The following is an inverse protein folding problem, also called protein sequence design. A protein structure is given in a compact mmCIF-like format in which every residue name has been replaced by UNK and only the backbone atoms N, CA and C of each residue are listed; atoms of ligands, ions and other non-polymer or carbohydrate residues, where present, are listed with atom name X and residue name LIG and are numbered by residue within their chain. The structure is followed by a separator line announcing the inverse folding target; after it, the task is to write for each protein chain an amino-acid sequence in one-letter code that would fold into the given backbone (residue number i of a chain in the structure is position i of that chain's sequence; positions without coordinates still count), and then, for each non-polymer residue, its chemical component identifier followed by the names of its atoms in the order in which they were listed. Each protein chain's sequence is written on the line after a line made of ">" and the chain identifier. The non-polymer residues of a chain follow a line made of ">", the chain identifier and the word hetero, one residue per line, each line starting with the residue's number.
data_IF_984287140121
#
_entry.id   IF_984287140121
#
_cell.length_a   1.000
_cell.length_b   1.000
_cell.length_c   1.000
_cell.angle_alpha   90.00
_cell.angle_beta   90.00
_cell.angle_gamma   90.00
#
_symmetry.space_group_name_H-M   'P 1'
#
loop_
_entity.id
_entity.type
_entity.pdbx_description
1 polymer ?
#
# COMPACT_ATOMS: atom_id res chain seq x y z
N UNK A 1 -64.73 -14.57 -24.61
CA UNK A 1 -66.45 -15.31 -24.26
C UNK A 1 -65.40 -15.85 -23.09
N UNK A 2 -66.13 -15.11 -22.02
CA UNK A 2 -65.19 -15.73 -20.24
C UNK A 2 -65.68 -17.13 -19.65
N UNK A 3 -67.02 -17.98 -20.71
CA UNK A 3 -67.08 -18.80 -20.50
C UNK A 3 -66.02 -20.52 -20.48
N UNK A 4 -64.71 -19.82 -21.23
CA UNK A 4 -63.90 -20.30 -21.68
C UNK A 4 -63.05 -20.90 -20.48
N UNK A 5 -63.18 -20.35 -19.40
CA UNK A 5 -62.74 -20.79 -18.24
C UNK A 5 -62.87 -21.73 -17.13
N UNK A 6 -64.50 -21.79 -17.30
CA UNK A 6 -64.46 -23.15 -16.59
C UNK A 6 -64.43 -25.12 -17.22
N UNK A 7 -63.50 -24.48 -18.27
CA UNK A 7 -62.91 -25.88 -18.96
C UNK A 7 -62.27 -26.33 -18.25
N UNK A 8 -61.95 -27.92 -18.12
CA UNK A 8 -61.01 -28.55 -17.30
C UNK A 8 -59.58 -28.27 -18.00
N UNK A 9 -58.48 -27.97 -17.52
CA UNK A 9 -57.21 -27.53 -18.06
C UNK A 9 -57.70 -26.27 -19.17
N UNK A 10 -58.51 -25.33 -18.91
CA UNK A 10 -58.14 -24.09 -20.03
C UNK A 10 -58.00 -22.94 -19.00
N UNK A 11 -56.70 -22.50 -19.01
CA UNK A 11 -56.53 -21.29 -18.17
C UNK A 11 -56.85 -19.75 -19.27
N UNK A 12 -57.56 -19.20 -18.78
CA UNK A 12 -58.33 -18.04 -19.06
C UNK A 12 -57.42 -16.67 -18.34
N UNK A 13 -56.55 -16.25 -19.38
CA UNK A 13 -55.44 -14.50 -19.07
C UNK A 13 -56.57 -13.53 -19.97
N UNK A 14 -57.08 -12.78 -18.87
CA UNK A 14 -57.34 -11.27 -19.35
C UNK A 14 -56.94 -10.45 -19.29
N UNK A 15 -56.47 -8.87 -19.87
CA UNK A 15 -55.73 -7.92 -20.00
C UNK A 15 -55.73 -7.24 -18.73
N UNK A 16 -56.33 -7.79 -17.32
CA UNK A 16 -56.24 -7.22 -16.66
C UNK A 16 -54.92 -7.80 -15.60
N UNK A 17 -55.04 -9.77 -15.69
CA UNK A 17 -54.01 -10.50 -15.30
C UNK A 17 -52.83 -10.21 -16.20
N UNK A 18 -52.53 -9.66 -17.41
CA UNK A 18 -51.20 -9.39 -18.49
C UNK A 18 -50.75 -8.14 -17.57
N UNK A 19 -51.71 -7.13 -16.78
CA UNK A 19 -51.18 -6.06 -16.20
C UNK A 19 -50.85 -5.98 -15.45
N UNK A 20 -50.85 -7.12 -14.14
CA UNK A 20 -50.75 -7.98 -12.73
C UNK A 20 -49.13 -8.01 -13.08
N UNK A 21 -48.93 -8.73 -14.51
CA UNK A 21 -47.57 -9.63 -14.85
C UNK A 21 -46.62 -8.19 -15.15
N UNK A 22 -47.01 -7.60 -15.86
CA UNK A 22 -46.34 -6.55 -16.27
C UNK A 22 -45.97 -5.12 -14.98
N UNK A 23 -46.67 -5.47 -14.21
CA UNK A 23 -46.23 -4.22 -12.90
C UNK A 23 -45.05 -5.34 -12.31
N UNK A 24 -45.56 -6.24 -12.35
CA UNK A 24 -44.26 -7.69 -11.26
C UNK A 24 -43.23 -7.48 -11.78
N UNK A 25 -42.98 -7.60 -13.14
CA UNK A 25 -42.14 -7.47 -13.64
C UNK A 25 -41.28 -6.22 -13.76
N UNK A 26 -42.20 -4.95 -14.10
CA UNK A 26 -41.33 -3.69 -13.81
C UNK A 26 -40.73 -3.53 -12.52
N UNK A 27 -41.55 -4.34 -11.19
CA UNK A 27 -41.22 -3.74 -9.67
C UNK A 27 -40.17 -4.89 -9.87
N UNK A 28 -39.26 -5.76 -10.01
CA UNK A 28 -38.61 -6.95 -10.67
C UNK A 28 -37.46 -6.28 -11.12
N UNK A 29 -37.86 -5.68 -12.73
CA UNK A 29 -36.66 -4.73 -12.77
C UNK A 29 -35.90 -3.47 -11.99
N UNK A 30 -36.71 -2.72 -11.34
CA UNK A 30 -36.53 -1.97 -10.73
C UNK A 30 -35.68 -2.09 -9.80
N UNK A 31 -35.65 -3.20 -9.29
CA UNK A 31 -35.15 -4.13 -7.49
C UNK A 31 -34.09 -4.47 -8.49
N UNK A 32 -33.44 -5.00 -9.28
CA UNK A 32 -32.58 -5.57 -10.22
C UNK A 32 -31.54 -4.18 -10.33
N UNK A 33 -31.94 -3.00 -10.55
CA UNK A 33 -31.05 -2.05 -11.01
C UNK A 33 -30.58 -1.35 -9.56
N UNK A 34 -31.48 -1.21 -8.59
CA UNK A 34 -30.86 -0.89 -7.42
C UNK A 34 -29.86 -1.63 -6.80
N UNK A 35 -29.84 -2.94 -6.66
CA UNK A 35 -28.69 -4.38 -6.72
C UNK A 35 -27.59 -4.02 -7.40
N UNK A 36 -27.80 -3.25 -8.93
CA UNK A 36 -26.47 -3.47 -9.81
C UNK A 36 -25.92 -2.48 -9.43
N UNK A 37 -26.41 -1.08 -9.22
CA UNK A 37 -26.11 0.29 -8.59
C UNK A 37 -25.36 -0.06 -7.01
N UNK A 38 -25.71 -0.96 -6.46
CA UNK A 38 -24.73 -0.99 -5.22
C UNK A 38 -23.60 -1.84 -5.00
N UNK A 39 -23.98 -2.65 -6.44
CA UNK A 39 -22.73 -3.70 -7.01
C UNK A 39 -21.29 -2.61 -7.56
N UNK A 40 -21.85 -1.71 -8.39
CA UNK A 40 -20.98 -1.06 -9.07
C UNK A 40 -20.30 -0.18 -8.19
N UNK A 41 -21.17 0.74 -6.81
CA UNK A 41 -20.53 1.38 -5.69
C UNK A 41 -19.56 0.77 -5.34
N UNK A 42 -19.79 -0.36 -4.91
CA UNK A 42 -18.82 -1.62 -3.69
C UNK A 42 -17.54 -1.74 -4.93
N UNK A 43 -17.64 -1.56 -6.09
CA UNK A 43 -16.43 -2.29 -7.42
C UNK A 43 -15.85 -0.68 -6.83
N UNK A 44 -16.12 0.12 -7.37
CA UNK A 44 -15.94 1.58 -7.24
C UNK A 44 -15.02 2.25 -6.43
N UNK A 45 -15.19 1.70 -4.90
CA UNK A 45 -14.74 1.98 -3.92
C UNK A 45 -13.27 0.75 -4.03
N UNK A 46 -13.97 -0.41 -4.44
CA UNK A 46 -12.86 -1.27 -4.37
C UNK A 46 -12.02 -0.60 -5.04
N UNK A 47 -11.88 -0.27 -6.54
CA UNK A 47 -11.03 0.34 -7.71
C UNK A 47 -10.36 1.30 -7.15
N UNK A 48 -11.01 2.48 -6.55
CA UNK A 48 -10.56 3.56 -5.80
C UNK A 48 -9.59 3.18 -4.71
N UNK A 49 -9.41 2.36 -3.54
CA UNK A 49 -8.98 2.02 -2.85
C UNK A 49 -7.55 1.74 -3.03
N UNK A 50 -7.73 0.51 -4.61
CA UNK A 50 -6.80 0.14 -5.00
C UNK A 50 -5.78 0.98 -5.58
N UNK A 51 -6.68 2.00 -6.20
CA UNK A 51 -5.34 3.30 -7.16
C UNK A 51 -5.05 3.96 -6.20
N UNK A 52 -5.52 4.20 -4.95
CA UNK A 52 -4.92 4.88 -3.86
C UNK A 52 -3.66 4.54 -3.54
N UNK A 53 -3.87 2.74 -3.42
CA UNK A 53 -2.82 1.74 -2.54
C UNK A 53 -1.20 2.60 -3.54
N UNK A 54 -1.63 2.74 -5.23
CA UNK A 54 -0.22 3.15 -5.52
C UNK A 54 0.22 4.25 -5.55
N UNK A 55 -0.12 5.24 -4.66
CA UNK A 55 0.36 6.06 -4.66
C UNK A 55 1.54 6.50 -3.78
N UNK A 56 0.86 5.50 -2.65
CA UNK A 56 1.89 4.97 -1.70
C UNK A 56 2.84 4.08 -1.63
N UNK A 57 3.27 3.57 -2.84
CA UNK A 57 3.87 2.42 -3.47
C UNK A 57 5.21 2.64 -3.60
N UNK A 58 5.64 4.16 -4.38
CA UNK A 58 6.87 4.51 -4.78
C UNK A 58 7.78 4.73 -3.60
N UNK A 59 7.15 5.72 -2.52
CA UNK A 59 7.29 5.95 -1.30
C UNK A 59 8.04 4.93 -0.25
N UNK A 60 7.30 3.65 -0.06
CA UNK A 60 7.15 2.02 0.36
C UNK A 60 8.35 2.18 0.35
N UNK A 61 8.57 1.93 -1.57
CA UNK A 61 9.88 1.04 -1.92
C UNK A 61 11.13 1.92 -2.11
N UNK A 62 11.10 3.45 -1.85
CA UNK A 62 11.84 4.05 -1.32
C UNK A 62 12.25 3.85 -0.24
N UNK A 63 11.56 3.81 0.63
CA UNK A 63 12.02 3.79 2.29
C UNK A 63 12.39 2.48 2.83
N UNK A 64 11.97 1.38 2.35
CA UNK A 64 12.86 -0.16 2.19
C UNK A 64 14.34 0.03 1.65
N UNK A 65 14.53 0.63 0.62
CA UNK A 65 15.73 0.51 -0.66
C UNK A 65 16.88 1.55 0.59
N UNK A 66 16.26 2.52 1.29
CA UNK A 66 16.85 3.91 2.01
C UNK A 66 17.47 2.60 3.49
N UNK A 67 17.28 2.29 4.00
CA UNK A 67 17.06 1.61 5.16
C UNK A 67 17.84 -0.06 5.04
N UNK A 68 17.59 -0.89 3.85
CA UNK A 68 18.64 -1.59 3.60
C UNK A 68 19.83 -1.21 3.00
N UNK A 69 20.41 0.25 2.35
CA UNK A 69 21.23 0.45 2.15
C UNK A 69 22.20 0.78 3.39
N UNK A 70 21.44 1.41 4.16
CA UNK A 70 22.42 1.79 5.71
C UNK A 70 22.34 0.50 6.54
N UNK A 71 21.51 -0.50 6.50
CA UNK A 71 21.72 -2.27 7.12
C UNK A 71 22.83 -2.57 6.20
N UNK A 72 23.23 -2.36 5.11
CA UNK A 72 24.19 -2.98 4.46
C UNK A 72 25.77 -2.11 4.29
N UNK A 73 25.40 -0.39 4.95
CA UNK A 73 26.93 -0.15 4.73
C UNK A 73 27.23 -0.18 6.77
N UNK A 74 26.36 -0.29 7.01
CA UNK A 74 26.61 -0.36 8.51
C UNK A 74 27.27 -1.77 8.79
N UNK A 75 27.32 -2.95 8.32
CA UNK A 75 27.38 -4.62 8.15
C UNK A 75 29.13 -4.36 7.13
N UNK A 76 29.28 -3.82 6.21
CA UNK A 76 30.17 -3.31 5.54
C UNK A 76 31.20 -2.42 6.32
N UNK A 77 30.80 -1.63 7.30
CA UNK A 77 32.11 -0.79 8.76
C UNK A 77 32.12 -1.65 9.20
N UNK A 78 31.15 -2.46 9.54
CA UNK A 78 32.11 -3.55 10.98
C UNK A 78 32.41 -4.79 10.34
N UNK A 79 32.83 -4.84 9.50
CA UNK A 79 33.50 -6.13 8.38
C UNK A 79 34.59 -6.37 9.25
N UNK A 80 35.69 -5.51 9.13
CA UNK A 80 36.98 -5.88 10.02
C UNK A 80 36.67 -6.14 11.82
N UNK A 81 35.64 -5.87 12.43
CA UNK A 81 35.50 -6.25 13.24
C UNK A 81 34.48 -7.28 13.83
N UNK A 82 33.70 -7.80 12.45
CA UNK A 82 33.21 -9.50 12.73
C UNK A 82 33.68 -10.36 11.65
N UNK A 83 35.38 -10.21 11.56
CA UNK A 83 35.81 -10.86 10.56
C UNK A 83 36.09 -12.39 11.48
N UNK A 84 36.58 -11.67 12.78
CA UNK A 84 36.61 -13.22 14.15
C UNK A 84 35.54 -14.14 13.69
N UNK A 85 34.56 -13.74 13.24
CA UNK A 85 33.19 -14.50 13.64
C UNK A 85 33.34 -15.51 12.93
N UNK A 86 32.57 -17.48 13.23
CA UNK A 86 32.52 -18.14 12.15
C UNK A 86 31.39 -17.77 11.12
N UNK A 87 31.74 -18.38 9.98
CA UNK A 87 30.71 -18.42 8.76
C UNK A 87 29.17 -18.30 9.27
N UNK A 88 28.49 -19.15 10.16
CA UNK A 88 27.43 -19.32 10.56
C UNK A 88 27.26 -18.24 11.80
N UNK A 89 27.88 -17.51 12.30
CA UNK A 89 27.47 -16.53 13.35
C UNK A 89 27.35 -15.48 12.68
N UNK A 90 28.33 -14.69 11.39
CA UNK A 90 27.99 -13.93 10.30
C UNK A 90 26.82 -14.24 9.71
N UNK A 91 26.10 -15.38 9.48
CA UNK A 91 24.81 -15.44 8.80
C UNK A 91 23.82 -14.87 9.51
N UNK A 92 23.79 -14.99 11.08
CA UNK A 92 23.07 -15.13 11.96
C UNK A 92 22.82 -13.45 12.30
N UNK A 93 23.99 -12.82 12.15
CA UNK A 93 23.99 -11.17 12.53
C UNK A 93 23.45 -10.48 11.14
N UNK A 94 23.38 -10.98 10.02
CA UNK A 94 22.93 -10.38 8.87
C UNK A 94 21.08 -10.83 9.01
N UNK A 95 21.06 -12.39 9.24
CA UNK A 95 19.28 -12.20 9.19
C UNK A 95 18.67 -12.00 10.43
N UNK A 96 19.43 -11.52 11.64
CA UNK A 96 18.78 -10.78 12.84
C UNK A 96 18.66 -9.06 11.85
N UNK A 97 20.04 -8.39 11.18
CA UNK A 97 19.84 -7.03 10.55
C UNK A 97 18.87 -7.24 10.09
N UNK A 98 18.29 -8.09 9.25
CA UNK A 98 17.20 -7.86 7.95
C UNK A 98 15.89 -7.93 8.50
N UNK A 99 15.79 -8.72 9.50
CA UNK A 99 14.61 -9.19 10.29
C UNK A 99 14.11 -7.52 11.38
N UNK A 100 15.15 -7.05 11.49
CA UNK A 100 14.81 -6.19 12.63
C UNK A 100 14.47 -4.76 11.44
N UNK A 101 14.92 -4.40 10.13
CA UNK A 101 14.84 -3.64 9.31
C UNK A 101 13.35 -4.12 8.79
N UNK A 102 12.69 -5.03 8.21
CA UNK A 102 11.83 -5.84 8.00
C UNK A 102 10.87 -5.84 8.82
N UNK A 103 10.74 -5.93 10.56
CA UNK A 103 9.89 -5.48 11.45
C UNK A 103 10.10 -3.79 11.68
N UNK A 104 10.90 -2.80 11.54
CA UNK A 104 10.44 -1.23 11.96
C UNK A 104 9.88 -1.24 10.29
N UNK A 105 10.19 -1.14 9.52
CA UNK A 105 8.87 -1.00 8.40
C UNK A 105 7.73 -1.68 8.36
N UNK A 106 7.18 -2.93 8.57
CA UNK A 106 6.36 -3.10 8.81
C UNK A 106 4.70 -2.28 8.94
N UNK A 107 4.91 -1.78 10.36
CA UNK A 107 3.99 -1.05 11.09
C UNK A 107 3.80 0.62 9.81
N UNK A 108 4.98 1.20 9.43
CA UNK A 108 4.51 2.35 8.70
C UNK A 108 4.15 2.14 7.20
N UNK A 109 4.64 1.04 6.94
CA UNK A 109 4.41 0.33 5.54
C UNK A 109 2.90 -0.13 5.77
N UNK A 110 2.02 -0.57 6.69
CA UNK A 110 0.91 -0.58 6.88
C UNK A 110 -0.15 0.03 7.03
N UNK A 111 0.58 1.34 7.89
CA UNK A 111 -0.19 2.31 7.82
C UNK A 111 -0.04 2.89 6.69
N UNK A 112 0.80 3.36 6.28
CA UNK A 112 0.51 4.22 4.48
C UNK A 112 -0.44 3.50 3.50
N UNK A 113 -0.18 2.09 3.54
CA UNK A 113 -1.40 1.64 2.98
C UNK A 113 -2.69 1.44 3.30
N UNK A 114 -3.11 1.66 4.48
CA UNK A 114 -4.36 1.54 5.01
C UNK A 114 -4.91 3.15 4.83
N UNK A 115 -3.99 3.77 4.58
CA UNK A 115 -4.63 5.61 4.58
C UNK A 115 -5.97 5.32 3.28
N UNK A 116 -6.85 5.90 3.26
CA UNK A 116 -7.69 6.27 2.30
C UNK A 116 -8.11 7.50 1.77
N UNK A 117 -7.90 8.26 2.28
CA UNK A 117 -7.98 10.19 1.87
C UNK A 117 -6.34 9.94 0.70
N UNK A 118 -6.77 10.76 -0.21
CA UNK A 118 -5.44 10.85 -0.86
C UNK A 118 -4.57 12.12 -0.89
N UNK A 119 -5.13 13.17 0.30
CA UNK A 119 -4.75 13.74 0.34
C UNK A 119 -3.60 13.76 1.75
N UNK A 120 -4.41 12.81 2.71
CA UNK A 120 -3.57 12.33 3.60
C UNK A 120 -2.61 10.99 3.29
N UNK A 121 -2.27 10.16 1.84
CA UNK A 121 -1.55 9.51 1.77
C UNK A 121 -0.22 10.31 0.96
N UNK A 122 -0.73 11.50 0.16
CA UNK A 122 0.01 12.36 0.02
C UNK A 122 0.95 13.21 0.67
N UNK A 123 0.53 13.68 1.57
CA UNK A 123 1.01 14.28 2.92
C UNK A 123 1.95 13.38 4.07
N UNK A 124 1.49 11.87 4.05
CA UNK A 124 2.23 11.59 4.81
C UNK A 124 3.22 10.73 3.92
N UNK A 125 3.13 10.60 2.57
CA UNK A 125 4.93 10.14 1.33
C UNK A 125 5.11 11.32 1.29
N UNK A 126 4.91 12.57 1.34
CA UNK A 126 6.17 13.77 1.94
C UNK A 126 6.58 13.65 2.88
N UNK A 127 6.03 13.60 3.81
CA UNK A 127 6.36 13.59 5.49
C UNK A 127 7.90 12.52 5.26
N UNK A 128 7.26 11.69 5.16
CA UNK A 128 8.58 10.32 4.68
C UNK A 128 9.72 10.56 4.00
N UNK A 129 9.38 11.35 2.95
CA UNK A 129 10.43 11.83 2.03
C UNK A 129 11.14 12.80 2.29
N UNK A 130 11.07 13.44 3.20
CA UNK A 130 11.31 14.24 3.55
C UNK A 130 12.27 14.13 4.93
N UNK A 131 11.55 13.43 6.16
CA UNK A 131 12.07 12.85 7.16
C UNK A 131 13.17 11.93 7.26
N UNK A 132 13.45 10.95 5.74
CA UNK A 132 14.00 10.16 5.17
C UNK A 132 15.48 10.26 4.15
N UNK A 133 14.85 11.63 3.69
CA UNK A 133 15.51 11.89 2.28
C UNK A 133 15.09 10.80 1.27
N UNK A 134 14.38 10.44 0.62
CA UNK A 134 13.68 9.40 -0.02
C UNK A 134 13.70 9.79 -1.20
N UNK A 135 13.62 10.91 -1.97
CA UNK A 135 13.48 11.42 -3.39
C UNK A 135 14.88 12.01 -3.88
N UNK A 136 16.17 12.10 -2.96
CA UNK A 136 17.43 12.04 -3.35
C UNK A 136 18.23 10.87 -3.82
N UNK A 137 17.60 9.57 -4.12
CA UNK A 137 18.16 8.79 -4.50
C UNK A 137 17.62 8.09 -5.64
N UNK A 138 16.77 8.77 -6.42
CA UNK A 138 17.45 8.60 -7.96
C UNK A 138 18.69 8.83 -8.32
N UNK A 139 19.52 7.91 -9.19
CA UNK A 139 20.10 7.90 -9.83
C UNK A 139 20.84 9.13 -10.97
N UNK A 140 20.54 10.48 -10.43
CA UNK A 140 20.55 11.16 -11.53
C UNK A 140 20.79 12.64 -10.47
N UNK A 141 21.83 13.25 -10.59
CA UNK A 141 22.35 14.82 -10.36
C UNK A 141 22.90 14.48 -8.82
N UNK A 142 24.46 14.39 -8.64
CA UNK A 142 25.12 14.44 -7.29
C UNK A 142 25.10 15.63 -6.49
N UNK A 143 25.25 15.91 -5.36
CA UNK A 143 25.99 16.24 -4.77
C UNK A 143 26.37 15.43 -3.49
N UNK A 144 27.30 15.48 -3.84
CA UNK A 144 28.27 14.92 -2.38
C UNK A 144 28.15 15.67 -1.29
N UNK A 145 27.43 15.68 -0.47
CA UNK A 145 27.64 16.20 0.90
C UNK A 145 28.70 16.24 1.73
N UNK A 146 30.00 16.75 1.78
CA UNK A 146 30.69 15.96 2.19
C UNK A 146 30.68 15.94 4.14
N UNK A 147 31.12 14.39 4.30
CA UNK A 147 30.92 13.49 5.62
C UNK A 147 31.32 14.31 6.62
N UNK A 148 30.70 15.32 7.65
CA UNK A 148 31.12 16.13 8.81
C UNK A 148 31.22 15.67 9.73
N UNK A 149 30.36 14.36 9.82
CA UNK A 149 30.98 13.54 11.08
C UNK A 149 32.56 12.77 10.82
N UNK A 150 33.53 12.75 10.19
CA UNK A 150 34.80 12.56 10.24
C UNK A 150 35.24 13.97 9.94
N UNK A 151 35.10 15.09 9.90
CA UNK A 151 35.92 16.47 9.99
C UNK A 151 35.74 16.78 11.71
N UNK A 152 34.19 16.68 11.99
CA UNK A 152 34.41 17.12 13.66
C UNK A 152 35.15 15.96 14.70
N UNK A 153 35.22 14.33 14.10
CA UNK A 153 36.28 14.26 14.85
C UNK A 153 37.65 14.16 14.60
N UNK A 154 38.06 14.70 13.67
CA UNK A 154 39.37 15.26 13.37
C UNK A 154 39.65 17.00 14.05
N UNK A 155 38.92 16.92 14.39
CA UNK A 155 39.01 18.88 14.77
C UNK A 155 38.92 18.25 16.36
N UNK A 156 38.34 17.20 17.13
CA UNK A 156 38.69 17.04 18.08
C UNK A 156 39.87 15.57 18.75
N UNK A 157 40.40 15.79 17.99
CA UNK A 157 41.91 14.85 18.51
C UNK A 157 42.64 15.56 18.06
N UNK A 158 42.68 17.19 17.53
CA UNK A 158 43.98 17.92 17.37
C UNK A 158 44.13 18.58 18.54
N UNK A 159 42.74 18.97 19.42
CA UNK A 159 42.79 19.92 20.57
C UNK A 159 43.15 18.97 21.88
N UNK A 160 43.58 17.53 21.60
CA UNK A 160 44.50 16.86 22.74
C UNK A 160 45.65 16.78 22.82
N UNK A 161 46.22 17.10 22.21
CA UNK A 161 48.38 16.90 21.64
C UNK A 161 48.56 18.23 22.18
N UNK A 162 47.73 19.45 22.83
CA UNK A 162 48.67 20.32 23.19
C UNK A 162 48.71 20.73 24.71
#
# INVERSE_FOLDING_TARGET
>A
DPAAGDIEQVFLYNIDDLRSIVQENLARRQSRLDRAELMIDDEVNRFMAWLRSRAAVPTVIALRERFEAVRQAELARLQPKLAGLSPAARARVEEVTRLLVEKLLSSPTERLKATTDEEDVAAYAEMLNHLFKLSEQQPGDGETEPDTAAEALAALSRDRAR
#
